data_IF_133052450114
#
_entry.id   IF_133052450114
#
_cell.length_a   1.000
_cell.length_b   1.000
_cell.length_c   1.000
_cell.angle_alpha   90.00
_cell.angle_beta   90.00
_cell.angle_gamma   90.00
#
_symmetry.space_group_name_H-M   'P 1'
#
loop_
_entity.id
_entity.type
_entity.pdbx_description
1 polymer ?
#
# COMPACT_ATOMS: atom_id res chain seq x y z
N UNK A 1 1.99 -26.51 1.16
CA UNK A 1 3.18 -25.35 1.28
C UNK A 1 2.64 -24.51 0.16
N UNK A 2 2.69 -23.24 0.22
CA UNK A 2 2.31 -22.20 -0.64
C UNK A 2 3.66 -21.47 -1.48
N UNK A 3 4.02 -21.77 -2.69
CA UNK A 3 4.68 -20.77 -3.26
C UNK A 3 4.37 -19.33 -3.06
N UNK A 4 3.09 -19.44 -3.58
CA UNK A 4 2.80 -17.95 -3.99
C UNK A 4 2.71 -17.04 -3.28
N UNK A 5 2.66 -17.44 -1.25
CA UNK A 5 2.81 -16.42 -0.42
C UNK A 5 2.81 -14.82 -1.09
N UNK A 6 1.89 -14.08 -0.60
CA UNK A 6 2.16 -12.67 -0.65
C UNK A 6 2.84 -12.15 0.32
N UNK A 7 3.38 -10.90 0.88
CA UNK A 7 3.86 -10.35 1.49
C UNK A 7 2.42 -9.42 2.29
N UNK A 8 1.25 -9.19 1.27
CA UNK A 8 0.32 -8.47 2.01
C UNK A 8 -1.08 -9.65 1.35
N UNK A 9 -2.02 -9.70 2.15
CA UNK A 9 -3.38 -10.02 1.80
C UNK A 9 -4.55 -9.31 1.41
N UNK A 10 -5.35 -9.59 0.59
CA UNK A 10 -5.92 -8.69 0.18
C UNK A 10 -7.19 -8.51 1.38
N UNK A 11 -7.76 -7.51 2.31
CA UNK A 11 -8.66 -7.49 3.28
C UNK A 11 -7.85 -6.83 4.30
N UNK A 12 -6.44 -7.30 4.39
CA UNK A 12 -5.46 -6.75 5.46
C UNK A 12 -5.21 -5.19 5.37
N UNK A 13 -5.25 -5.10 6.58
CA UNK A 13 -3.90 -3.23 6.61
C UNK A 13 -3.22 -3.84 7.02
N UNK A 14 -2.38 -2.52 6.83
CA UNK A 14 -0.52 -2.68 7.15
C UNK A 14 -0.46 -0.88 6.73
N UNK A 15 0.75 -0.67 7.72
CA UNK A 15 1.04 0.98 7.74
C UNK A 15 2.55 0.84 7.19
N UNK A 16 2.83 1.95 6.32
CA UNK A 16 3.35 2.38 4.96
C UNK A 16 4.04 3.58 5.35
N UNK A 17 5.18 3.81 4.87
CA UNK A 17 5.50 5.02 4.14
C UNK A 17 5.25 5.15 2.83
N UNK A 18 4.46 6.37 2.00
CA UNK A 18 4.80 6.42 0.80
C UNK A 18 6.01 7.41 0.26
N UNK A 19 6.56 6.28 -0.36
CA UNK A 19 7.93 7.05 -1.20
C UNK A 19 7.97 7.65 -2.34
N UNK A 20 6.93 7.55 -3.30
CA UNK A 20 7.18 7.95 -4.63
C UNK A 20 5.46 8.10 -5.07
N UNK A 21 5.01 9.01 -5.73
CA UNK A 21 3.81 8.51 -6.81
C UNK A 21 3.82 8.28 -8.10
N UNK A 22 3.07 7.19 -8.34
CA UNK A 22 3.27 6.50 -9.66
C UNK A 22 2.18 8.27 -10.74
N UNK A 23 2.15 8.16 -12.18
CA UNK A 23 1.93 9.37 -12.59
C UNK A 23 0.67 9.53 -13.23
N UNK A 24 -0.14 8.33 -12.17
CA UNK A 24 -1.79 8.27 -12.03
C UNK A 24 -2.14 9.70 -10.81
N UNK A 25 -0.61 9.43 -10.03
CA UNK A 25 -1.46 10.12 -9.09
C UNK A 25 -1.30 9.50 -7.58
N UNK A 26 -1.50 8.39 -7.74
CA UNK A 26 -1.40 7.43 -6.62
C UNK A 26 -0.02 6.87 -5.92
N UNK A 27 -0.11 7.30 -4.49
CA UNK A 27 1.02 7.02 -4.03
C UNK A 27 1.33 5.55 -3.77
N UNK A 28 3.13 5.28 -3.54
CA UNK A 28 3.71 3.84 -4.28
C UNK A 28 4.34 3.88 -2.69
N UNK A 29 4.17 2.57 -2.15
CA UNK A 29 4.59 1.81 -1.23
C UNK A 29 5.26 0.53 -1.61
N UNK A 30 6.10 -0.04 -0.43
CA UNK A 30 6.23 -1.21 -1.03
C UNK A 30 6.55 -1.88 0.68
N UNK A 31 6.38 -3.42 0.40
CA UNK A 31 6.15 -4.17 1.50
C UNK A 31 6.91 -5.66 1.30
N UNK A 32 8.26 -5.71 1.53
CA UNK A 32 8.85 -6.80 1.27
C UNK A 32 9.09 -7.10 -0.01
N UNK A 33 9.42 -5.96 -1.12
CA UNK A 33 9.98 -5.99 -2.26
C UNK A 33 8.45 -6.25 -3.27
N UNK A 34 7.51 -6.00 -2.44
CA UNK A 34 5.73 -5.89 -3.06
C UNK A 34 5.59 -4.76 -3.30
N UNK A 35 5.44 -3.85 -4.72
CA UNK A 35 4.71 -2.99 -4.84
C UNK A 35 3.47 -2.62 -4.32
N UNK A 36 3.12 -1.19 -3.98
CA UNK A 36 1.96 -1.53 -3.46
C UNK A 36 1.42 -0.09 -3.78
N UNK A 37 0.18 0.29 -4.57
CA UNK A 37 -0.03 1.49 -4.75
C UNK A 37 -1.58 1.87 -4.45
N UNK A 38 -1.03 3.11 -3.61
CA UNK A 38 -2.27 3.18 -2.66
C UNK A 38 -3.09 4.64 -3.35
N UNK A 39 -4.29 4.59 -3.29
CA UNK A 39 -4.86 5.75 -3.41
C UNK A 39 -4.98 6.98 -2.59
N UNK A 40 -4.88 8.53 -3.36
CA UNK A 40 -5.36 9.26 -2.59
C UNK A 40 -4.18 9.71 -2.00
N UNK A 41 -2.86 9.00 -1.64
CA UNK A 41 -1.68 9.62 -0.97
C UNK A 41 -0.58 10.29 -2.02
N UNK A 42 0.38 10.61 -0.97
CA UNK A 42 1.24 11.83 -1.87
C UNK A 42 3.02 10.87 -0.90
N UNK A 43 4.04 11.19 -1.58
CA UNK A 43 5.75 10.42 -1.53
C UNK A 43 5.21 11.81 0.07
N UNK A 44 5.98 11.28 0.80
CA UNK A 44 6.51 11.66 2.16
C UNK A 44 5.56 11.38 2.88
N UNK A 45 4.12 11.06 2.91
CA UNK A 45 3.36 10.16 4.21
C UNK A 45 3.96 9.46 4.73
N UNK A 46 4.07 9.42 5.98
CA UNK A 46 4.76 8.50 6.73
C UNK A 46 3.47 7.48 7.75
N UNK A 47 3.52 6.80 7.79
CA UNK A 47 2.88 5.38 8.92
C UNK A 47 1.10 5.92 8.72
N UNK A 48 1.22 5.89 7.84
CA UNK A 48 0.07 5.24 7.18
C UNK A 48 -1.17 4.06 6.65
N UNK A 49 -1.90 3.82 7.58
CA UNK A 49 -2.57 2.57 7.85
C UNK A 49 -3.51 2.71 5.92
N UNK A 50 -3.16 1.75 5.72
CA UNK A 50 -3.90 1.13 4.16
C UNK A 50 -4.56 -0.03 4.33
N UNK A 51 -5.64 -0.30 3.63
CA UNK A 51 -6.25 -1.67 3.21
C UNK A 51 -5.52 -2.16 2.12
N UNK A 52 -5.16 -3.64 2.05
CA UNK A 52 -5.29 -3.72 0.71
C UNK A 52 -6.51 -4.25 -0.02
N UNK A 53 -6.81 -3.77 -0.72
CA UNK A 53 -7.97 -3.89 -2.02
C UNK A 53 -7.78 -5.30 -3.07
N UNK A 54 -6.80 -5.41 -3.95
CA UNK A 54 -6.51 -6.48 -4.50
C UNK A 54 -4.62 -6.61 -4.46
N UNK A 55 -4.57 -7.66 -4.63
CA UNK A 55 -3.41 -8.45 -4.99
C UNK A 55 -3.23 -9.10 -6.18
N UNK A 56 -1.68 -8.96 -6.93
CA UNK A 56 -1.22 -9.11 -8.11
C UNK A 56 -0.35 -9.99 -7.90
N UNK A 57 0.07 -10.37 -9.49
CA UNK A 57 1.43 -10.89 -8.97
C UNK A 57 2.85 -10.20 -8.79
N UNK A 58 3.11 -9.08 -9.01
CA UNK A 58 3.79 -8.22 -8.82
C UNK A 58 4.03 -6.56 -8.23
N UNK A 59 2.34 -6.34 -7.95
CA UNK A 59 2.13 -5.56 -7.02
C UNK A 59 0.50 -5.81 -6.48
N UNK A 60 0.37 -4.78 -5.30
CA UNK A 60 -1.05 -4.84 -4.80
C UNK A 60 -1.20 -3.18 -5.25
N UNK A 61 -2.87 -3.11 -4.33
CA UNK A 61 -3.31 -1.71 -5.05
C UNK A 61 -4.08 -2.09 -3.45
N UNK A 62 -4.18 -0.61 -2.77
CA UNK A 62 -4.37 -0.11 -1.63
C UNK A 62 -5.37 1.00 -1.53
N UNK A 63 -5.59 1.36 -0.03
CA UNK A 63 -6.53 2.20 0.19
C UNK A 63 -6.54 2.72 1.51
N UNK A 64 -6.21 4.31 1.72
CA UNK A 64 -6.45 4.31 2.98
C UNK A 64 -7.37 3.59 3.85
N UNK A 65 -6.94 3.27 4.63
CA UNK A 65 -8.29 2.79 5.88
C UNK A 65 -8.87 3.89 6.72
N UNK A 66 -10.16 3.22 7.09
CA UNK A 66 -11.30 4.36 7.34
C UNK A 66 -10.50 5.08 8.80
N UNK A 67 -9.41 4.35 9.44
CA UNK A 67 -9.17 5.07 10.44
C UNK A 67 -7.72 5.03 10.72
N UNK A 68 -7.10 5.55 9.53
CA UNK A 68 -6.54 6.29 9.31
C UNK A 68 -5.86 7.35 9.50
N UNK A 69 -4.62 7.36 10.75
CA UNK A 69 -4.46 8.30 10.95
C UNK A 69 -3.03 9.22 10.74
N UNK A 70 -2.71 10.38 10.05
CA UNK A 70 -1.44 10.52 9.86
C UNK A 70 -0.97 12.21 9.85
N UNK A 71 -0.05 12.94 10.01
CA UNK A 71 0.28 13.70 10.39
C UNK A 71 0.53 14.70 8.69
N UNK A 72 -0.12 15.45 8.49
CA UNK A 72 0.41 16.59 7.50
C UNK A 72 1.01 17.52 7.82
#
# INVERSE_FOLDING_TARGET
MDSNSKPVEMGKEYIVNITDNDSAGDGIARIDGLIIFVKDTKAGYRNVKIKISSVKDRFATAELAADSIYST
#
